data_IF_651511030336
#
_entry.id   IF_651511030336
#
_cell.length_a   1.000
_cell.length_b   1.000
_cell.length_c   1.000
_cell.angle_alpha   90.00
_cell.angle_beta   90.00
_cell.angle_gamma   90.00
#
_symmetry.space_group_name_H-M   'P 1'
#
loop_
_entity.id
_entity.type
_entity.pdbx_description
1 polymer ?
#
# COMPACT_ATOMS: atom_id res chain seq x y z
N UNK A 1 12.10 -4.58 -0.77
CA UNK A 1 12.44 -4.15 -1.58
C UNK A 1 14.06 -4.20 -1.62
N UNK A 2 14.76 -4.74 -2.12
CA UNK A 2 16.40 -5.16 -2.40
C UNK A 2 17.78 -4.27 -2.57
N UNK A 3 16.75 -3.52 -3.57
CA UNK A 3 17.58 -2.27 -4.48
C UNK A 3 16.79 -1.16 -4.49
N UNK A 4 16.90 -0.05 -5.22
CA UNK A 4 16.28 1.72 -5.92
C UNK A 4 15.15 2.00 -5.54
N UNK A 5 14.06 2.55 -5.87
CA UNK A 5 12.55 3.18 -5.89
C UNK A 5 11.86 3.12 -6.53
N UNK A 6 10.49 2.95 -5.42
CA UNK A 6 9.30 2.59 -6.12
C UNK A 6 8.60 3.88 -6.29
N UNK A 7 7.48 4.10 -6.70
CA UNK A 7 6.54 5.33 -6.27
C UNK A 7 5.10 4.37 -5.95
N UNK A 8 4.19 4.77 -5.30
CA UNK A 8 2.87 3.99 -5.05
C UNK A 8 2.26 4.81 -5.49
N UNK A 9 0.63 4.66 -6.71
CA UNK A 9 0.15 5.06 -7.43
C UNK A 9 -1.52 4.61 -6.89
N UNK A 10 -2.59 5.61 -6.34
CA UNK A 10 -4.01 4.23 -6.39
C UNK A 10 -3.89 4.57 -8.03
N UNK A 11 -5.58 3.99 -7.63
CA UNK A 11 -6.47 3.38 -9.19
C UNK A 11 -6.16 4.80 -9.41
N UNK A 12 -7.00 5.57 -9.17
CA UNK A 12 -7.64 6.98 -9.70
C UNK A 12 -6.08 8.31 -9.95
N UNK A 13 -5.04 7.85 -9.58
CA UNK A 13 -3.64 8.36 -9.98
C UNK A 13 -3.05 9.26 -8.87
N UNK A 14 -3.65 9.11 -7.79
CA UNK A 14 -3.13 9.88 -6.80
C UNK A 14 -1.72 8.89 -6.55
N UNK A 15 -0.70 10.12 -5.73
CA UNK A 15 0.77 9.64 -5.42
C UNK A 15 0.21 9.22 -3.68
N UNK A 16 0.46 8.16 -3.03
CA UNK A 16 0.48 7.79 -1.96
C UNK A 16 1.59 8.37 -1.49
N UNK A 17 3.29 8.29 -2.04
CA UNK A 17 4.45 7.61 -1.99
C UNK A 17 5.68 7.31 -1.99
N UNK A 18 6.51 7.50 -2.06
CA UNK A 18 7.45 6.49 -2.71
C UNK A 18 8.92 5.88 -1.31
N UNK A 19 8.72 4.37 -1.65
CA UNK A 19 9.52 3.48 -1.25
C UNK A 19 10.72 3.11 -1.65
N UNK A 20 11.19 3.14 -0.50
CA UNK A 20 12.92 3.29 -0.60
C UNK A 20 13.43 1.79 -0.38
N UNK A 21 15.22 0.91 -0.51
CA UNK A 21 15.43 0.20 0.49
C UNK A 21 14.74 -0.42 1.67
N UNK A 22 14.75 -1.88 1.91
CA UNK A 22 14.24 -2.61 3.12
C UNK A 22 12.82 -1.94 2.98
N UNK A 23 11.88 -1.19 2.40
CA UNK A 23 10.69 -1.17 2.77
C UNK A 23 9.92 -2.26 1.74
N UNK A 24 8.65 -2.27 2.30
CA UNK A 24 7.57 -3.38 1.53
C UNK A 24 6.46 -2.98 1.48
N UNK A 25 5.82 -3.77 0.27
CA UNK A 25 4.53 -2.84 -0.48
C UNK A 25 3.64 -4.04 -1.09
N UNK A 26 2.67 -4.25 -0.78
CA UNK A 26 1.54 -4.91 -0.96
C UNK A 26 1.26 -6.40 -0.31
N UNK A 27 1.56 -5.75 1.27
CA UNK A 27 0.99 -6.09 2.50
C UNK A 27 -0.13 -6.40 2.49
N UNK A 28 -1.04 -5.08 2.84
CA UNK A 28 -2.28 -5.00 2.93
C UNK A 28 -3.10 -5.59 2.37
N UNK A 29 -2.99 -5.93 0.98
CA UNK A 29 -3.81 -7.00 0.40
C UNK A 29 -3.82 -8.53 0.83
N UNK A 30 -2.46 -9.07 1.48
CA UNK A 30 -2.82 -10.02 2.11
C UNK A 30 -2.86 -10.23 3.79
N UNK A 31 -3.04 -9.13 4.38
CA UNK A 31 -3.30 -8.97 5.66
C UNK A 31 -4.66 -9.03 5.89
N UNK A 32 -5.36 -7.97 4.90
CA UNK A 32 -6.66 -7.45 5.19
C UNK A 32 -7.77 -8.30 4.28
N UNK A 33 -7.15 -9.43 3.34
CA UNK A 33 -7.81 -9.82 2.44
C UNK A 33 -8.87 -9.18 1.68
N UNK A 34 -8.25 -7.95 1.34
CA UNK A 34 -9.24 -6.88 0.33
C UNK A 34 -8.35 -7.09 -0.83
N UNK A 35 -9.10 -6.66 -2.01
CA UNK A 35 -8.70 -5.80 -3.45
C UNK A 35 -7.69 -4.93 -3.14
N UNK A 36 -6.57 -5.52 -4.70
CA UNK A 36 -5.12 -4.74 -4.27
C UNK A 36 -5.53 -2.78 -4.48
N UNK A 37 -5.17 -2.14 -3.88
CA UNK A 37 -5.62 -0.99 -3.99
C UNK A 37 -4.73 -0.04 -4.86
N UNK A 38 -3.77 -0.40 -4.90
CA UNK A 38 -2.53 0.75 -5.71
C UNK A 38 -1.45 -0.16 -6.88
N UNK A 39 -1.45 1.17 -7.73
CA UNK A 39 0.19 0.39 -8.45
C UNK A 39 1.06 0.60 -7.67
N UNK A 40 2.25 -0.02 -8.44
CA UNK A 40 3.43 0.11 -7.93
C UNK A 40 4.41 0.14 -9.32
N UNK A 41 5.27 1.56 -9.27
CA UNK A 41 5.71 1.88 -10.67
C UNK A 41 7.57 2.07 -10.00
N UNK A 42 9.17 1.48 -10.70
CA UNK A 42 9.63 1.76 -10.72
C UNK A 42 9.95 2.96 -10.85
N UNK A 43 10.71 3.91 -9.99
CA UNK A 43 11.42 5.03 -10.89
C UNK A 43 12.97 4.88 -10.92
N UNK A 44 13.63 4.13 -10.25
CA UNK A 44 15.18 3.74 -10.63
C UNK A 44 14.73 2.29 -10.80
N UNK A 45 16.29 1.65 -11.59
CA UNK A 45 16.46 0.15 -11.74
C UNK A 45 16.74 -0.72 -9.95
N UNK A 46 15.50 -1.22 -9.74
CA UNK A 46 15.31 -1.24 -8.34
C UNK A 46 14.66 -2.85 -8.70
N UNK A 47 15.57 -3.64 -7.37
CA UNK A 47 15.44 -4.97 -7.48
C UNK A 47 13.88 -5.57 -6.12
N UNK A 48 13.73 -6.56 -6.71
CA UNK A 48 12.62 -6.66 -6.10
C UNK A 48 12.55 -8.28 -5.56
N UNK A 49 12.31 -8.42 -4.26
CA UNK A 49 12.45 -10.19 -3.77
C UNK A 49 10.68 -10.28 -3.84
N UNK A 50 10.27 -11.11 -4.35
CA UNK A 50 8.75 -11.78 -4.02
C UNK A 50 8.38 -12.14 -2.97
N UNK A 51 7.27 -12.26 -2.50
CA UNK A 51 7.10 -12.80 -1.13
C UNK A 51 5.54 -13.49 -1.33
N UNK A 52 5.57 -14.76 -1.31
CA UNK A 52 4.33 -15.35 -1.74
C UNK A 52 3.50 -15.54 -0.59
N UNK A 53 1.90 -14.86 -0.90
CA UNK A 53 0.76 -15.38 0.15
C UNK A 53 1.44 -16.33 1.22
N UNK A 54 0.96 -17.36 0.88
CA UNK A 54 1.33 -18.10 1.92
C UNK A 54 2.55 -17.74 3.07
N UNK A 55 3.61 -17.40 2.90
CA UNK A 55 4.74 -17.17 3.50
C UNK A 55 4.21 -15.93 4.34
N UNK A 56 3.56 -15.05 3.91
CA UNK A 56 3.16 -13.89 4.74
C UNK A 56 1.84 -14.32 5.85
N UNK A 57 0.75 -15.24 5.27
CA UNK A 57 0.02 -15.77 6.02
C UNK A 57 0.50 -16.90 6.92
N UNK A 58 1.51 -17.77 6.88
CA UNK A 58 2.04 -18.81 7.57
C UNK A 58 2.97 -17.60 8.71
N UNK A 59 3.62 -16.75 8.40
CA UNK A 59 4.73 -15.70 9.56
C UNK A 59 3.24 -14.93 10.57
N UNK A 60 2.01 -14.35 9.90
CA UNK A 60 1.39 -13.94 10.61
C UNK A 60 0.95 -14.87 11.69
N UNK A 61 0.51 -16.26 10.95
CA UNK A 61 -0.10 -16.99 12.40
C UNK A 61 1.05 -17.69 13.43
N UNK A 62 2.10 -17.91 12.99
CA UNK A 62 3.29 -18.19 14.04
C UNK A 62 3.47 -16.77 14.54
N UNK A 63 3.21 -15.53 14.61
CA UNK A 63 3.81 -14.44 15.34
C UNK A 63 2.90 -14.66 16.70
N UNK A 64 3.26 -13.39 17.40
CA UNK A 64 3.02 -13.46 18.80
C UNK A 64 1.55 -12.61 18.35
N UNK A 65 0.48 -13.33 19.33
CA UNK A 65 -0.68 -12.68 18.70
C UNK A 65 -0.74 -11.49 19.22
N UNK A 66 -0.42 -10.57 19.65
CA UNK A 66 -0.27 -9.73 20.17
C UNK A 66 0.33 -8.58 19.19
N UNK A 67 1.61 -9.05 18.58
CA UNK A 67 2.08 -8.41 17.53
C UNK A 67 1.35 -8.48 16.46
N UNK A 68 0.74 -10.04 15.97
CA UNK A 68 -0.61 -9.91 14.39
C UNK A 68 -1.16 -8.98 14.72
N UNK A 69 -2.33 -8.56 16.28
CA UNK A 69 -3.32 -7.78 16.33
C UNK A 69 -2.88 -6.65 15.99
N UNK A 70 -1.41 -6.03 16.47
CA UNK A 70 -1.05 -4.27 15.91
C UNK A 70 -1.25 -4.36 14.42
N UNK A 71 -0.27 -5.22 13.61
CA UNK A 71 0.13 -5.32 12.13
C UNK A 71 -1.37 -5.16 11.91
N UNK A 72 -2.41 -6.48 12.12
CA UNK A 72 -3.84 -6.09 11.50
C UNK A 72 -4.41 -4.99 11.67
N UNK A 73 -4.30 -4.30 12.57
CA UNK A 73 -5.02 -3.36 13.41
C UNK A 73 -4.19 -1.83 12.56
N UNK A 74 -2.88 -2.10 12.56
CA UNK A 74 -2.42 -0.96 11.36
C UNK A 74 -2.50 -0.94 9.91
N UNK A 75 -2.58 -2.05 9.42
CA UNK A 75 -3.07 -2.51 8.40
C UNK A 75 -4.50 -2.03 7.69
N UNK A 76 -5.31 -2.10 8.88
CA UNK A 76 -6.50 -1.63 8.58
C UNK A 76 -6.83 0.02 8.04
N UNK A 77 -5.82 0.58 9.16
CA UNK A 77 -6.18 2.20 9.13
C UNK A 77 -5.40 2.76 8.71
N UNK A 78 -4.23 2.27 7.62
CA UNK A 78 -3.63 2.78 6.44
C UNK A 78 -4.09 2.29 5.37
N UNK A 79 -5.02 1.30 5.37
CA UNK A 79 -5.96 0.85 3.95
C UNK A 79 -7.46 1.81 4.15
N UNK A 80 -7.64 2.68 5.16
CA UNK A 80 -9.23 3.59 5.41
C UNK A 80 -8.37 4.82 5.05
N UNK A 81 -7.01 5.08 5.85
CA UNK A 81 -6.51 6.57 5.71
C UNK A 81 -6.43 6.61 3.71
N UNK A 82 -6.06 5.41 3.32
CA UNK A 82 -5.98 5.37 1.77
C UNK A 82 -6.58 5.92 0.74
N UNK A 83 -7.89 5.09 1.14
CA UNK A 83 -9.38 5.32 0.90
C UNK A 83 -9.96 6.82 0.63
N UNK A 84 -9.82 7.58 1.85
CA UNK A 84 -9.85 8.62 2.59
C UNK A 84 -9.27 9.70 1.67
N UNK A 85 -7.73 9.82 1.51
CA UNK A 85 -7.39 10.68 0.63
C UNK A 85 -7.53 10.71 -0.74
N UNK A 86 -7.54 9.47 -1.45
CA UNK A 86 -8.08 9.44 -2.56
C UNK A 86 -9.44 9.77 -2.94
N UNK A 87 -10.36 9.30 -2.57
CA UNK A 87 -11.55 10.31 -2.24
C UNK A 87 -11.88 11.70 -2.13
N UNK A 88 -10.90 12.62 -1.51
CA UNK A 88 -11.24 13.85 -1.08
C UNK A 88 -10.12 14.52 -2.55
N UNK A 89 -9.58 13.71 -2.92
CA UNK A 89 -8.11 14.19 -3.97
C UNK A 89 -9.90 14.38 -5.06
N UNK A 90 -9.87 13.29 -5.33
CA UNK A 90 -11.04 13.04 -6.65
C UNK A 90 -11.96 14.23 -6.49
N UNK A 91 -12.77 14.55 -5.16
CA UNK A 91 -13.51 15.32 -4.94
C UNK A 91 -12.95 17.11 -5.23
N UNK A 92 -11.94 17.30 -4.56
CA UNK A 92 -10.95 18.59 -4.69
C UNK A 92 -10.66 18.67 -6.90
N UNK A 93 -10.59 17.45 -7.05
CA UNK A 93 -10.20 18.07 -8.96
C UNK A 93 -11.53 17.98 -9.39
N UNK A 94 -12.96 17.55 -9.41
CA UNK A 94 -13.98 17.69 -9.56
C UNK A 94 -14.19 19.52 -9.58
N UNK A 95 -14.34 19.69 -8.04
CA UNK A 95 -14.45 21.26 -7.71
C UNK A 95 -13.53 22.46 -8.59
N UNK A 96 -12.22 22.15 -9.07
CA UNK A 96 -11.22 22.33 -10.03
C UNK A 96 -12.09 22.83 -11.32
N UNK A 97 -12.21 21.24 -11.75
CA UNK A 97 -12.71 21.48 -13.23
C UNK A 97 -13.84 22.25 -13.37
N UNK A 98 -14.72 22.39 -11.99
CA UNK A 98 -16.23 23.22 -12.63
C UNK A 98 -15.90 24.94 -12.26
N UNK A 99 -14.62 25.24 -12.14
CA UNK A 99 -14.40 26.61 -12.00
C UNK A 99 -13.67 27.19 -12.79
N UNK A 100 -13.36 26.50 -14.51
CA UNK A 100 -13.00 26.74 -15.57
C UNK A 100 -13.99 26.46 -16.59
#
# INVERSE_FOLDING_TARGET
MESGQVKIITKQGLELGILNEGEIFGEIGHIIDSSRTVTVIAQTNSIIKAIHEKTIKEKIREADPLLAAIIRGLSLRIGDANKLAEKFWLDLNIYKSLKD
#
